data_IF_455853877186
#
_entry.id   IF_455853877186
#
_cell.length_a   1.000
_cell.length_b   1.000
_cell.length_c   1.000
_cell.angle_alpha   90.00
_cell.angle_beta   90.00
_cell.angle_gamma   90.00
#
_symmetry.space_group_name_H-M   'P 1'
#
loop_
_entity.id
_entity.type
_entity.pdbx_description
1 polymer ?
#
# COMPACT_ATOMS: atom_id res chain seq x y z
N UNK A 1 -23.66 20.76 13.22
CA UNK A 1 -23.59 19.44 13.11
C UNK A 1 -22.93 19.15 11.45
N UNK A 2 -21.70 18.10 11.31
CA UNK A 2 -20.97 16.78 12.27
C UNK A 2 -20.31 17.18 12.63
N UNK A 3 -19.66 16.90 13.60
CA UNK A 3 -17.98 16.77 13.96
C UNK A 3 -17.98 15.10 13.93
N UNK A 4 -16.46 15.03 12.91
CA UNK A 4 -16.44 13.38 12.79
C UNK A 4 -15.03 13.58 13.27
N UNK A 5 -14.89 13.69 14.49
CA UNK A 5 -14.10 13.08 15.53
C UNK A 5 -13.88 11.86 15.53
N UNK A 6 -13.04 10.99 15.07
CA UNK A 6 -12.77 9.91 15.17
C UNK A 6 -11.33 9.71 14.17
N UNK A 7 -9.85 9.90 14.26
CA UNK A 7 -9.42 9.54 15.99
C UNK A 7 -7.99 9.82 16.05
N UNK A 8 -7.25 9.98 17.13
CA UNK A 8 -6.27 9.87 17.67
C UNK A 8 -5.27 9.13 16.69
N UNK A 9 -4.43 9.31 16.08
CA UNK A 9 -3.69 7.64 15.89
C UNK A 9 -1.83 7.97 15.92
N UNK A 10 -1.40 8.56 17.73
CA UNK A 10 -0.51 8.73 17.97
C UNK A 10 -0.25 7.00 18.23
N UNK A 11 -0.38 5.68 17.25
CA UNK A 11 0.50 4.63 17.37
C UNK A 11 1.77 4.78 17.18
N UNK A 12 2.72 4.87 18.43
CA UNK A 12 3.94 4.37 18.55
C UNK A 12 3.69 2.97 18.24
N UNK A 13 4.26 2.72 17.09
CA UNK A 13 4.14 0.91 16.87
C UNK A 13 5.58 1.03 15.04
N UNK A 14 6.12 0.26 15.77
CA UNK A 14 7.32 -0.25 14.89
C UNK A 14 6.42 -0.19 13.19
N UNK A 15 6.68 0.73 12.56
CA UNK A 15 5.58 0.66 11.40
C UNK A 15 6.23 0.00 10.09
N UNK A 16 5.45 -1.43 10.62
CA UNK A 16 5.93 -2.87 9.64
C UNK A 16 5.19 -2.28 8.34
N UNK A 17 6.89 -1.87 7.92
CA UNK A 17 6.42 -1.15 6.10
C UNK A 17 7.72 -1.64 5.52
N UNK A 18 7.42 -1.75 3.86
CA UNK A 18 8.00 -2.78 3.05
C UNK A 18 9.29 -1.90 2.20
N UNK A 19 9.94 -1.89 2.06
CA UNK A 19 10.65 -0.96 1.15
C UNK A 19 9.62 -1.57 -0.22
N UNK A 20 9.90 -0.22 -1.27
CA UNK A 20 10.13 -0.90 -3.36
C UNK A 20 10.43 -1.85 -3.15
N UNK A 21 11.92 -2.67 -3.23
CA UNK A 21 12.66 -3.49 -3.32
C UNK A 21 11.78 -5.27 -2.55
N UNK A 22 11.16 -4.85 -1.29
CA UNK A 22 10.90 -5.80 -0.58
C UNK A 22 8.87 -6.08 -1.46
N UNK A 23 8.39 -5.14 -1.43
CA UNK A 23 7.19 -5.11 -1.89
C UNK A 23 7.65 -5.91 -3.70
N UNK A 24 8.48 -5.22 -4.64
CA UNK A 24 8.96 -5.56 -5.54
C UNK A 24 9.18 -7.30 -5.52
N UNK A 25 9.39 -7.67 -5.06
CA UNK A 25 10.27 -9.36 -4.64
C UNK A 25 8.76 -10.11 -4.41
N UNK A 26 7.66 -9.56 -3.33
CA UNK A 26 6.84 -10.28 -2.94
C UNK A 26 5.69 -10.10 -3.57
N UNK A 27 5.50 -9.21 -4.85
CA UNK A 27 4.59 -9.09 -6.09
C UNK A 27 5.16 -9.75 -7.34
N UNK A 28 6.46 -9.96 -6.82
CA UNK A 28 7.10 -10.95 -8.63
C UNK A 28 6.74 -9.68 -9.62
N UNK A 29 7.26 -8.11 -8.84
CA UNK A 29 7.70 -7.12 -10.24
C UNK A 29 8.66 -6.74 -10.28
N UNK A 30 8.80 -5.61 -10.98
CA UNK A 30 10.27 -4.94 -10.89
C UNK A 30 9.92 -3.64 -9.75
N UNK A 31 10.93 -2.87 -9.17
CA UNK A 31 10.85 -1.68 -8.68
C UNK A 31 10.49 -0.96 -9.64
N UNK A 32 10.91 -0.69 -10.66
CA UNK A 32 10.56 0.26 -11.98
C UNK A 32 8.84 0.44 -12.26
N UNK A 33 8.57 -1.14 -12.21
CA UNK A 33 7.09 -1.25 -12.49
C UNK A 33 6.14 -0.68 -11.06
N UNK A 34 6.61 -0.86 -10.20
CA UNK A 34 6.09 0.05 -9.00
C UNK A 34 6.36 1.24 -8.82
N UNK A 35 7.75 2.05 -9.27
CA UNK A 35 7.61 3.17 -9.78
C UNK A 35 6.55 3.66 -10.75
N UNK A 36 6.53 3.44 -11.81
CA UNK A 36 5.60 3.87 -13.18
C UNK A 36 4.20 3.65 -12.77
N UNK A 37 3.84 3.16 -11.65
CA UNK A 37 2.33 2.64 -11.32
C UNK A 37 1.79 3.82 -10.31
N UNK A 38 3.38 4.23 -9.47
CA UNK A 38 3.19 5.42 -8.45
C UNK A 38 3.20 6.75 -9.51
N UNK A 39 3.95 6.80 -10.85
CA UNK A 39 3.16 7.94 -11.84
C UNK A 39 2.32 8.03 -12.31
N UNK A 40 1.96 6.92 -13.01
CA UNK A 40 0.79 6.92 -13.66
C UNK A 40 -0.37 6.82 -12.63
N UNK A 41 -0.69 6.42 -11.42
CA UNK A 41 -1.40 6.32 -10.40
C UNK A 41 -1.97 5.08 -10.61
N UNK A 42 -2.23 3.70 -11.45
CA UNK A 42 -2.79 2.80 -11.83
C UNK A 42 -1.93 1.99 -11.93
N UNK A 43 -2.16 0.95 -10.95
CA UNK A 43 -2.61 0.55 -9.59
C UNK A 43 -2.13 1.41 -8.66
N UNK A 44 -3.49 2.13 -7.99
CA UNK A 44 -3.13 2.84 -7.21
C UNK A 44 -2.80 1.90 -5.50
N UNK A 45 -1.81 1.47 -5.47
CA UNK A 45 -1.19 0.61 -4.04
C UNK A 45 -1.20 1.95 -2.97
N UNK A 46 -1.48 1.75 -2.29
CA UNK A 46 -1.31 2.64 -0.99
C UNK A 46 0.36 2.60 -0.65
N UNK A 47 0.90 3.80 -0.78
CA UNK A 47 1.85 4.07 0.13
C UNK A 47 2.15 5.22 0.37
N UNK A 48 3.52 5.19 1.46
CA UNK A 48 4.10 6.36 2.11
C UNK A 48 5.11 7.15 1.33
N UNK A 49 5.37 8.46 1.11
CA UNK A 49 6.08 9.28 0.51
C UNK A 49 6.65 9.96 1.24
N UNK A 50 7.77 10.09 1.89
CA UNK A 50 8.59 11.20 3.14
C UNK A 50 9.68 11.21 2.11
N UNK A 51 9.86 12.67 1.77
CA UNK A 51 11.12 13.02 0.82
C UNK A 51 11.13 12.39 -0.28
N UNK A 52 12.44 11.80 -0.78
CA UNK A 52 12.84 10.90 -1.34
C UNK A 52 12.47 9.41 -0.96
N UNK A 53 12.33 8.90 0.06
CA UNK A 53 11.74 7.44 0.70
C UNK A 53 10.55 7.13 -0.03
N UNK A 54 9.91 6.09 -0.11
CA UNK A 54 9.08 5.38 -0.62
C UNK A 54 8.75 4.06 0.64
N UNK A 55 8.21 3.76 0.93
CA UNK A 55 7.15 2.95 2.18
C UNK A 55 6.09 2.26 1.89
N UNK A 56 5.87 1.12 2.02
CA UNK A 56 4.46 0.47 1.74
C UNK A 56 4.02 -0.25 3.26
N UNK A 57 2.53 0.29 3.41
CA UNK A 57 2.82 -0.13 5.19
C UNK A 57 1.72 -1.65 4.45
N UNK A 58 1.92 -2.52 5.38
CA UNK A 58 1.61 -4.23 5.11
C UNK A 58 0.15 -4.49 5.26
N UNK A 59 0.01 -3.52 6.58
CA UNK A 59 -1.80 -3.76 6.71
C UNK A 59 -2.76 -2.89 4.95
N UNK A 60 -2.18 -1.92 4.91
CA UNK A 60 -2.85 -1.17 3.81
C UNK A 60 -2.90 -1.93 2.55
N UNK A 61 -1.57 -2.46 1.98
CA UNK A 61 -1.26 -3.27 0.65
C UNK A 61 -2.07 -4.64 1.17
N UNK A 62 -2.51 -5.25 2.19
CA UNK A 62 -3.05 -6.63 2.20
C UNK A 62 -4.99 -6.12 1.60
N UNK A 63 -5.41 -5.14 2.93
CA UNK A 63 -6.60 -4.39 1.98
C UNK A 63 -6.44 -4.14 0.74
N UNK A 64 -5.64 -3.34 0.03
CA UNK A 64 -5.55 -3.47 -1.26
C UNK A 64 -5.93 -4.64 -1.90
N UNK A 65 -4.89 -5.86 -1.49
CA UNK A 65 -4.91 -6.86 -2.52
C UNK A 65 -6.22 -7.62 -2.43
N UNK A 66 -6.76 -7.80 -1.00
CA UNK A 66 -8.23 -8.34 -1.00
C UNK A 66 -9.59 -7.71 -2.25
N UNK A 67 -9.08 -6.34 -2.18
CA UNK A 67 -10.46 -5.76 -2.82
C UNK A 67 -9.83 -5.89 -4.13
N UNK A 68 -8.95 -6.36 -4.67
CA UNK A 68 -8.48 -6.24 -5.83
C UNK A 68 -8.00 -7.87 -6.29
N UNK A 69 -8.36 -8.80 -5.70
CA UNK A 69 -8.26 -10.14 -5.49
C UNK A 69 -9.97 -10.24 -6.27
N UNK A 70 -9.97 -10.67 -7.38
CA UNK A 70 -10.86 -11.51 -8.03
C UNK A 70 -11.01 -12.56 -7.87
N UNK A 71 -11.98 -13.89 -7.14
CA UNK A 71 -11.70 -15.16 -7.44
C UNK A 71 -12.90 -15.08 -8.23
N UNK A 72 -13.16 -15.57 -9.29
CA UNK A 72 -14.36 -16.28 -10.36
C UNK A 72 -13.63 -17.81 -10.40
N UNK A 73 -14.19 -18.41 -8.93
CA UNK A 73 -14.33 -19.57 -8.71
C UNK A 73 -15.92 -19.83 -8.88
N UNK A 74 -16.32 -19.84 -9.80
CA UNK A 74 -17.40 -20.55 -10.17
C UNK A 74 -17.58 -21.91 -9.58
N UNK A 75 -18.84 -22.41 -8.80
CA UNK A 75 -18.72 -23.32 -8.14
C UNK A 75 -19.29 -24.42 -9.01
#
# INVERSE_FOLDING_TARGET
MMKKQRSNLKRDIRLKSMTPEELASHLNVSERTLAKWRSIGHPNIPYMKVGRCVRYNISDLEDYLAKHTINNVEV
#
